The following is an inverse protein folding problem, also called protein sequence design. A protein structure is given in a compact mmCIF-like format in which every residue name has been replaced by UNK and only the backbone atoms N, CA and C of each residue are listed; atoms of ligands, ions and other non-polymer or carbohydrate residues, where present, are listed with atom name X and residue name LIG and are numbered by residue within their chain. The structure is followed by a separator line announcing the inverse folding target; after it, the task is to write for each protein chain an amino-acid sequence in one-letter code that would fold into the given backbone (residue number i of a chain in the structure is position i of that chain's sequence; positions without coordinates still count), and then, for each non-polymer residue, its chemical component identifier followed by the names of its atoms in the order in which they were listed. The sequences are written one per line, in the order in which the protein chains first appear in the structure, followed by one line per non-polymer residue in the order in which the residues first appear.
data_IF_619959394286
#
_entry.id   IF_619959394286
#
_cell.length_a   1.000
_cell.length_b   1.000
_cell.length_c   1.000
_cell.angle_alpha   90.00
_cell.angle_beta   90.00
_cell.angle_gamma   90.00
#
_symmetry.space_group_name_H-M   'P 1'
#
loop_
_entity.id
_entity.type
_entity.pdbx_description
1 polymer ?
#
# COMPACT_ATOMS: atom_id res chain seq x y z
N UNK A 1 21.02 -3.67 31.54
CA UNK A 1 21.68 -3.60 30.70
C UNK A 1 21.66 -2.55 29.35
N UNK A 2 23.11 -2.30 29.25
CA UNK A 2 23.49 -0.69 27.84
C UNK A 2 23.06 -1.25 26.75
N UNK A 3 22.18 -1.28 25.77
CA UNK A 3 22.53 -1.73 24.83
C UNK A 3 23.26 -1.21 24.05
N UNK A 4 24.18 -1.98 22.89
CA UNK A 4 25.02 -1.66 22.21
C UNK A 4 24.93 -1.38 21.02
N UNK A 5 24.97 0.14 20.60
CA UNK A 5 24.07 0.51 19.34
C UNK A 5 25.14 0.16 18.07
N UNK A 6 26.04 -0.85 17.78
CA UNK A 6 25.81 -1.65 16.41
C UNK A 6 25.26 -2.71 16.34
N UNK A 7 24.96 -3.34 17.51
CA UNK A 7 24.08 -4.54 17.55
C UNK A 7 22.19 -4.14 17.00
N UNK A 8 22.25 -2.74 17.70
CA UNK A 8 20.89 -1.82 17.08
C UNK A 8 20.68 -1.83 15.40
N UNK A 9 21.89 -1.44 15.01
CA UNK A 9 22.07 -0.82 13.45
C UNK A 9 22.18 -2.19 12.61
N UNK A 10 22.55 -3.36 13.40
CA UNK A 10 22.57 -4.85 12.35
C UNK A 10 21.39 -5.39 12.63
N UNK A 11 20.28 -5.28 13.60
CA UNK A 11 19.01 -5.94 13.66
C UNK A 11 18.38 -4.26 12.41
N UNK A 12 18.59 -3.43 12.33
CA UNK A 12 18.03 -2.25 11.40
C UNK A 12 18.02 -2.92 10.22
N UNK A 13 19.07 -2.89 10.00
CA UNK A 13 19.99 -3.57 8.62
C UNK A 13 18.91 -4.73 7.64
N UNK A 14 18.82 -5.97 8.89
CA UNK A 14 18.24 -7.07 8.67
C UNK A 14 16.92 -7.16 8.70
N UNK A 15 16.12 -5.47 8.06
CA UNK A 15 14.84 -5.33 8.23
C UNK A 15 14.60 -5.20 6.80
N UNK A 16 14.27 -6.22 6.01
CA UNK A 16 13.49 -5.91 4.44
C UNK A 16 12.03 -6.00 4.94
N UNK A 17 11.34 -4.74 4.49
CA UNK A 17 9.92 -4.50 3.84
C UNK A 17 9.73 -5.08 2.77
N UNK A 18 8.86 -5.58 2.47
CA UNK A 18 7.87 -6.14 1.86
C UNK A 18 6.96 -4.79 1.55
N UNK A 19 6.83 -4.45 0.53
CA UNK A 19 5.71 -3.32 -0.15
C UNK A 19 4.76 -4.46 -0.62
N UNK A 20 3.46 -4.52 -0.19
CA UNK A 20 2.07 -5.06 -0.66
C UNK A 20 1.62 -4.15 -1.81
N UNK A 21 1.59 -4.90 -3.05
CA UNK A 21 0.76 -3.81 -4.12
C UNK A 21 -0.50 -3.85 -3.76
N UNK A 22 -1.02 -2.88 -3.95
CA UNK A 22 -2.37 -2.91 -4.01
C UNK A 22 -3.41 -3.45 -5.62
N UNK A 23 -3.74 -4.36 -5.91
CA UNK A 23 -4.27 -4.62 -7.32
C UNK A 23 -5.42 -4.33 -7.46
N UNK A 24 -6.22 -4.00 -8.75
CA UNK A 24 -7.33 -3.60 -8.93
C UNK A 24 -8.28 -4.43 -8.40
N UNK A 25 -8.18 -5.33 -8.23
CA UNK A 25 -9.49 -6.56 -7.54
C UNK A 25 -9.67 -6.35 -6.62
N UNK A 26 -8.73 -5.75 -5.29
CA UNK A 26 -8.23 -5.89 -4.22
C UNK A 26 -8.83 -4.32 -3.90
N UNK A 27 -8.73 -3.30 -4.90
CA UNK A 27 -9.26 -1.89 -4.29
C UNK A 27 -10.89 -2.06 -4.72
N UNK A 28 -10.85 -2.64 -5.76
CA UNK A 28 -12.35 -3.00 -6.15
C UNK A 28 -13.60 -3.15 -4.84
N UNK A 29 -12.89 -4.60 -4.13
CA UNK A 29 -13.62 -5.76 -3.66
C UNK A 29 -13.46 -4.63 -2.05
N UNK A 30 -12.60 -3.49 -2.11
CA UNK A 30 -12.31 -3.00 -0.70
C UNK A 30 -12.92 -1.56 -0.80
N UNK A 31 -14.02 -1.09 -2.18
CA UNK A 31 -14.81 -0.24 -2.08
C UNK A 31 -14.04 1.23 -2.53
N UNK A 32 -12.81 0.88 -2.71
CA UNK A 32 -11.84 2.46 -3.35
C UNK A 32 -11.82 2.62 -4.70
N UNK A 33 -12.11 1.90 -5.86
CA UNK A 33 -12.44 2.09 -6.97
C UNK A 33 -14.13 1.21 -7.40
N UNK A 34 -14.81 2.30 -8.18
CA UNK A 34 -16.03 1.39 -8.87
C UNK A 34 -16.07 2.16 -10.60
N UNK A 35 -17.03 1.91 -10.94
CA UNK A 35 -17.52 2.62 -12.29
C UNK A 35 -18.36 3.59 -12.18
N UNK A 36 -18.28 4.33 -12.81
CA UNK A 36 -19.54 5.53 -13.42
C UNK A 36 -20.40 5.47 -14.47
N UNK A 37 -21.63 5.87 -14.11
CA UNK A 37 -22.37 5.92 -15.07
C UNK A 37 -22.49 5.48 -16.75
N UNK A 38 -20.70 6.23 -16.94
CA UNK A 38 -20.63 6.40 -18.49
C UNK A 38 -19.34 4.92 -18.54
N UNK A 39 -19.62 3.95 -17.43
CA UNK A 39 -18.67 2.38 -18.11
C UNK A 39 -17.56 2.67 -17.27
N UNK A 40 -16.86 4.30 -16.90
CA UNK A 40 -15.49 3.94 -16.89
C UNK A 40 -14.60 4.05 -15.25
N UNK A 41 -14.02 3.28 -15.13
CA UNK A 41 -13.40 3.04 -13.29
C UNK A 41 -13.26 4.56 -13.13
N UNK A 42 -13.30 4.61 -11.64
CA UNK A 42 -12.80 6.00 -10.61
C UNK A 42 -12.80 5.44 -9.33
N UNK A 43 -12.38 6.35 -9.07
CA UNK A 43 -11.92 6.66 -7.41
C UNK A 43 -13.80 6.77 -6.63
N UNK A 44 -13.38 5.53 -5.63
CA UNK A 44 -15.14 6.36 -4.58
C UNK A 44 -14.79 6.82 -3.72
N UNK A 45 -13.05 6.96 -3.15
CA UNK A 45 -12.65 7.88 -2.30
C UNK A 45 -11.14 8.10 -2.53
N UNK A 46 -10.62 9.75 -2.15
CA UNK A 46 -9.43 9.76 -2.16
C UNK A 46 -8.61 9.53 -1.64
N UNK A 47 -8.34 8.04 -1.99
CA UNK A 47 -7.23 7.15 -1.62
C UNK A 47 -5.46 6.94 -2.58
N UNK A 48 -4.80 7.70 -2.88
CA UNK A 48 -3.11 7.93 -3.34
C UNK A 48 -3.43 6.50 -3.76
N UNK A 49 -3.29 5.82 -3.24
CA UNK A 49 -2.84 3.73 -4.00
C UNK A 49 -3.51 3.75 -5.12
N UNK A 50 -4.80 4.06 -4.37
CA UNK A 50 -6.04 3.17 -5.77
C UNK A 50 -5.59 4.24 -7.04
N UNK A 51 -5.70 5.21 -6.90
CA UNK A 51 -5.19 6.07 -8.23
C UNK A 51 -4.05 6.21 -8.69
N UNK A 52 -3.17 5.20 -8.36
CA UNK A 52 -2.15 4.82 -9.40
C UNK A 52 -2.53 3.37 -10.15
N UNK A 53 -3.78 3.31 -10.06
CA UNK A 53 -4.05 2.21 -10.76
C UNK A 53 -5.51 2.24 -11.83
N UNK A 54 -5.70 3.54 -12.25
CA UNK A 54 -7.00 3.96 -13.33
C UNK A 54 -6.25 5.21 -13.79
#
# INVERSE_FOLDING_TARGET
MKMNSMVLALIALGMTFSAFALTLNSAKSQGLVGETSSGYLALVSQNAQAQTLI
#
